data_IF_334971679286
#
_entry.id   IF_334971679286
#
_cell.length_a   1.000
_cell.length_b   1.000
_cell.length_c   1.000
_cell.angle_alpha   90.00
_cell.angle_beta   90.00
_cell.angle_gamma   90.00
#
_symmetry.space_group_name_H-M   'P 1'
#
loop_
_entity.id
_entity.type
_entity.pdbx_description
1 polymer ?
#
# COMPACT_ATOMS: atom_id res chain seq x y z
N UNK A 1 15.34 18.48 -4.26
CA UNK A 1 14.24 18.18 -4.05
C UNK A 1 13.40 17.71 -3.17
N UNK A 2 12.05 18.66 -2.58
CA UNK A 2 11.61 18.18 -1.44
C UNK A 2 10.58 16.70 -1.26
N UNK A 3 10.36 16.19 -0.32
CA UNK A 3 9.14 14.80 -0.60
C UNK A 3 7.87 15.48 -1.06
N UNK A 4 7.68 16.51 -1.22
CA UNK A 4 6.43 17.59 -2.35
C UNK A 4 6.39 17.28 -3.50
N UNK A 5 7.78 17.45 -4.32
CA UNK A 5 7.99 17.88 -5.23
C UNK A 5 8.36 16.36 -6.00
N UNK A 6 8.79 15.11 -5.45
CA UNK A 6 8.59 13.96 -5.69
C UNK A 6 7.40 13.61 -5.62
N UNK A 7 6.39 13.69 -4.84
CA UNK A 7 4.88 13.12 -4.79
C UNK A 7 4.24 13.86 -6.27
N UNK A 8 4.52 15.13 -6.31
CA UNK A 8 4.24 15.89 -7.53
C UNK A 8 4.51 15.52 -8.80
N UNK A 9 5.85 15.04 -8.76
CA UNK A 9 6.53 14.39 -10.08
C UNK A 9 5.72 12.89 -10.19
N UNK A 10 5.68 12.53 -8.89
CA UNK A 10 4.96 10.63 -9.79
C UNK A 10 3.65 10.78 -9.66
N UNK A 11 2.65 12.02 -9.45
CA UNK A 11 1.38 12.23 -9.79
C UNK A 11 1.51 13.05 -11.35
N UNK A 12 2.06 12.98 -11.73
CA UNK A 12 2.17 14.27 -12.93
C UNK A 12 1.45 13.62 -14.11
N UNK A 13 0.97 12.41 -14.00
CA UNK A 13 0.34 11.81 -15.66
C UNK A 13 -0.83 11.33 -15.17
N UNK A 14 -1.38 11.08 -13.89
CA UNK A 14 -2.09 11.46 -13.79
C UNK A 14 -3.17 12.90 -13.70
N UNK A 15 -2.49 13.91 -12.59
CA UNK A 15 -2.67 15.26 -12.59
C UNK A 15 -2.90 15.79 -14.14
N UNK A 16 -1.91 15.53 -15.27
CA UNK A 16 -2.42 15.75 -16.55
C UNK A 16 -3.77 15.29 -17.35
N UNK A 17 -3.84 13.55 -17.23
CA UNK A 17 -4.95 13.06 -17.12
C UNK A 17 -6.77 13.51 -16.55
N UNK A 18 -6.48 13.43 -15.54
CA UNK A 18 -7.76 13.38 -14.76
C UNK A 18 -8.00 14.92 -14.68
N UNK A 19 -7.40 15.87 -14.23
CA UNK A 19 -7.31 16.83 -13.19
C UNK A 19 -7.81 18.07 -14.76
N UNK A 20 -7.15 17.67 -15.73
CA UNK A 20 -7.44 18.49 -17.38
C UNK A 20 -8.50 18.50 -17.49
N UNK A 21 -9.15 16.88 -17.79
CA UNK A 21 -10.42 16.40 -17.63
C UNK A 21 -11.54 17.19 -17.35
N UNK A 22 -11.40 17.31 -15.88
CA UNK A 22 -12.86 17.69 -14.94
C UNK A 22 -12.11 19.32 -15.43
N UNK A 23 -11.11 19.81 -15.14
CA UNK A 23 -11.34 21.18 -15.76
C UNK A 23 -12.22 21.41 -16.85
N UNK A 24 -11.97 21.07 -18.00
CA UNK A 24 -12.32 21.16 -18.83
C UNK A 24 -14.22 20.75 -19.08
N UNK A 25 -14.42 20.07 -18.35
CA UNK A 25 -16.01 19.83 -18.46
C UNK A 25 -16.33 20.76 -17.37
N UNK A 26 -16.04 21.44 -16.50
CA UNK A 26 -15.83 22.40 -15.74
C UNK A 26 -16.34 23.48 -15.88
N UNK A 27 -15.41 24.10 -16.77
CA UNK A 27 -15.37 25.23 -17.96
C UNK A 27 -17.04 25.73 -18.81
N UNK A 28 -17.46 24.70 -18.58
CA UNK A 28 -18.66 24.94 -19.59
C UNK A 28 -19.69 25.50 -19.35
N UNK A 29 -19.94 26.82 -18.01
CA UNK A 29 -20.54 27.43 -17.66
C UNK A 29 -21.26 26.89 -16.55
N UNK A 30 -23.00 26.45 -16.45
CA UNK A 30 -23.68 25.99 -15.15
C UNK A 30 -23.83 24.45 -15.25
N UNK A 31 -23.27 24.53 -14.45
CA UNK A 31 -22.91 23.17 -13.28
C UNK A 31 -24.84 22.11 -13.77
N UNK A 32 -25.12 21.46 -14.77
CA UNK A 32 -26.48 20.69 -15.29
C UNK A 32 -25.86 19.35 -14.84
N UNK A 33 -27.22 18.61 -15.40
CA UNK A 33 -26.70 17.16 -15.51
C UNK A 33 -25.98 16.78 -16.38
N UNK A 34 -25.81 17.25 -17.65
CA UNK A 34 -24.59 17.13 -18.70
C UNK A 34 -23.47 16.76 -18.03
N UNK A 35 -22.92 18.09 -17.54
CA UNK A 35 -21.61 18.11 -17.14
C UNK A 35 -21.58 17.14 -15.28
N UNK A 36 -22.69 17.13 -14.88
CA UNK A 36 -22.53 15.56 -13.90
C UNK A 36 -22.29 14.13 -14.27
N UNK A 37 -22.80 14.19 -15.02
CA UNK A 37 -22.60 12.99 -16.15
C UNK A 37 -21.27 12.74 -16.84
N UNK A 38 -20.69 13.81 -17.27
CA UNK A 38 -19.35 13.87 -18.10
C UNK A 38 -18.65 13.43 -17.01
N UNK A 39 -18.53 14.16 -15.59
CA UNK A 39 -17.83 14.31 -14.44
C UNK A 39 -17.83 12.50 -13.80
N UNK A 40 -19.32 11.94 -13.75
CA UNK A 40 -18.89 10.54 -13.64
C UNK A 40 -18.05 9.48 -14.43
N UNK A 41 -18.37 10.16 -15.77
CA UNK A 41 -17.68 9.11 -16.77
C UNK A 41 -16.19 9.51 -16.67
N UNK A 42 -15.70 10.84 -16.34
CA UNK A 42 -14.27 10.70 -16.04
C UNK A 42 -13.95 10.14 -14.86
N UNK A 43 -14.64 10.17 -13.66
CA UNK A 43 -14.29 9.29 -12.41
C UNK A 43 -14.16 7.57 -12.37
N UNK A 44 -15.10 7.24 -13.02
CA UNK A 44 -14.84 5.92 -14.04
C UNK A 44 -13.51 5.32 -14.38
N UNK A 45 -13.37 6.16 -16.07
CA UNK A 45 -12.63 6.03 -16.54
C UNK A 45 -10.73 5.97 -15.98
N UNK A 46 -10.74 6.89 -14.69
CA UNK A 46 -9.89 7.28 -13.99
C UNK A 46 -9.54 6.46 -12.70
N UNK A 47 -9.87 4.83 -13.03
CA UNK A 47 -10.13 4.18 -11.70
C UNK A 47 -10.66 4.78 -10.52
N UNK A 48 -11.29 5.70 -9.94
CA UNK A 48 -11.85 6.02 -8.90
C UNK A 48 -12.63 4.64 -8.41
N UNK A 49 -13.57 4.13 -9.54
CA UNK A 49 -14.47 2.79 -9.28
C UNK A 49 -15.73 3.61 -9.05
N UNK A 50 -16.75 2.26 -9.20
CA UNK A 50 -18.36 2.46 -8.76
C UNK A 50 -18.76 3.26 -8.04
N UNK A 51 -18.56 2.68 -6.94
CA UNK A 51 -18.70 3.31 -5.47
C UNK A 51 -18.37 4.40 -5.20
N UNK A 52 -17.05 4.49 -4.79
CA UNK A 52 -16.74 6.01 -5.05
C UNK A 52 -17.14 7.16 -5.75
N UNK A 53 -17.13 6.70 -7.30
CA UNK A 53 -17.83 7.39 -8.18
C UNK A 53 -19.41 8.46 -7.84
N UNK A 54 -19.65 7.26 -7.48
CA UNK A 54 -21.48 7.44 -7.37
C UNK A 54 -21.63 8.23 -5.94
N UNK A 55 -20.92 8.08 -4.81
CA UNK A 55 -21.23 8.61 -3.73
C UNK A 55 -20.38 10.18 -3.84
N UNK A 56 -19.76 10.59 -5.04
CA UNK A 56 -19.04 11.79 -5.07
C UNK A 56 -20.24 12.59 -5.89
N UNK A 57 -20.61 11.80 -6.74
CA UNK A 57 -21.89 11.94 -7.78
C UNK A 57 -23.05 12.89 -7.36
N UNK A 58 -23.41 11.75 -6.52
CA UNK A 58 -24.76 12.06 -5.90
C UNK A 58 -24.61 13.55 -4.87
N UNK A 59 -23.32 13.22 -4.08
CA UNK A 59 -23.06 14.45 -3.06
C UNK A 59 -23.03 15.46 -3.78
N UNK A 60 -22.32 15.66 -4.84
CA UNK A 60 -22.60 17.10 -5.88
C UNK A 60 -24.00 17.25 -6.40
N UNK A 61 -24.94 16.41 -6.62
CA UNK A 61 -26.08 16.55 -7.31
C UNK A 61 -27.01 17.21 -5.91
N UNK A 62 -26.77 16.43 -4.93
CA UNK A 62 -27.69 16.88 -3.63
C UNK A 62 -26.84 18.42 -3.52
N UNK A 63 -25.95 18.80 -3.47
CA UNK A 63 -25.73 20.15 -2.86
C UNK A 63 -25.95 21.24 -4.40
N UNK A 64 -25.71 20.87 -5.51
CA UNK A 64 -26.35 21.94 -6.62
C UNK A 64 -27.65 21.91 -6.38
N UNK A 65 -28.83 21.68 -6.13
CA UNK A 65 -30.06 21.15 -5.89
C UNK A 65 -30.06 22.29 -4.48
N UNK A 66 -29.19 21.95 -3.41
CA UNK A 66 -29.39 23.08 -2.33
C UNK A 66 -28.61 24.46 -2.48
N UNK A 67 -28.35 24.44 -3.90
CA UNK A 67 -27.76 25.84 -4.32
C UNK A 67 -26.23 26.43 -3.63
N UNK A 68 -25.44 25.00 -3.01
CA UNK A 68 -24.67 24.95 -1.95
C UNK A 68 -23.06 25.67 -3.15
N UNK A 69 -23.64 24.84 -4.34
CA UNK A 69 -22.69 24.43 -5.88
C UNK A 69 -23.32 25.19 -6.95
N UNK A 70 -22.71 26.23 -7.29
CA UNK A 70 -23.42 26.96 -8.51
C UNK A 70 -22.50 27.18 -9.75
N UNK A 71 -21.36 27.02 -9.59
CA UNK A 71 -19.96 27.47 -10.80
C UNK A 71 -18.95 26.26 -10.57
N UNK A 72 -18.13 26.52 -11.83
CA UNK A 72 -16.74 25.54 -11.86
C UNK A 72 -15.99 25.42 -10.41
N UNK A 73 -15.80 26.68 -9.62
CA UNK A 73 -15.26 26.95 -8.69
C UNK A 73 -15.80 26.37 -7.43
N UNK A 74 -16.54 26.85 -7.13
CA UNK A 74 -17.17 25.88 -6.23
C UNK A 74 -17.75 24.61 -6.31
N UNK A 75 -17.62 23.96 -7.55
CA UNK A 75 -17.87 22.22 -7.71
C UNK A 75 -16.66 21.73 -7.43
N UNK A 76 -15.10 22.90 -8.13
CA UNK A 76 -13.86 22.06 -8.01
C UNK A 76 -13.32 21.66 -6.22
N UNK A 77 -13.72 22.81 -5.75
CA UNK A 77 -13.84 23.10 -4.00
C UNK A 77 -14.29 22.05 -3.58
N UNK A 78 -15.46 21.68 -4.02
CA UNK A 78 -16.22 20.54 -3.49
C UNK A 78 -15.85 19.10 -3.49
N UNK A 79 -15.63 18.91 -5.30
CA UNK A 79 -15.02 17.76 -5.46
C UNK A 79 -13.62 17.65 -4.99
N UNK A 80 -12.93 18.46 -4.46
CA UNK A 80 -11.79 18.36 -3.24
C UNK A 80 -11.90 18.00 -1.89
N UNK A 81 -13.21 18.62 -1.45
CA UNK A 81 -13.41 18.08 -0.22
C UNK A 81 -13.96 17.01 0.02
N UNK A 82 -15.04 16.63 -0.99
CA UNK A 82 -15.65 14.72 -0.63
C UNK A 82 -14.18 13.97 -1.57
N UNK A 83 -13.58 14.23 -2.02
CA UNK A 83 -12.51 13.64 -2.38
C UNK A 83 -11.51 13.21 -1.83
N UNK A 84 -10.85 14.39 -0.73
CA UNK A 84 -10.40 14.25 0.56
C UNK A 84 -11.16 13.70 1.82
N UNK A 85 -12.23 13.99 1.88
CA UNK A 85 -13.26 13.59 2.90
C UNK A 85 -13.39 11.69 2.87
N UNK A 86 -13.24 11.02 1.41
CA UNK A 86 -13.05 9.88 0.99
C UNK A 86 -11.77 8.92 1.54
N UNK A 87 -10.58 9.64 1.31
CA UNK A 87 -9.63 9.01 1.73
C UNK A 87 -9.42 9.00 3.53
N UNK A 88 -10.25 9.53 4.14
CA UNK A 88 -10.33 9.36 5.78
C UNK A 88 -9.30 10.13 6.56
N UNK A 89 -8.90 9.47 7.63
CA UNK A 89 -8.11 10.15 8.13
C UNK A 89 -6.52 8.49 8.12
N UNK A 90 -5.00 9.63 8.29
CA UNK A 90 -4.36 8.54 8.03
C UNK A 90 -3.92 7.72 9.45
N UNK A 91 -3.89 6.86 8.95
CA UNK A 91 -3.37 5.45 9.78
C UNK A 91 -2.19 4.96 9.38
N UNK A 92 -0.93 6.12 10.35
CA UNK A 92 0.43 5.13 10.17
C UNK A 92 0.59 4.24 10.54
N UNK A 93 1.73 3.41 10.21
CA UNK A 93 2.51 2.16 11.13
C UNK A 93 3.19 3.30 12.04
N UNK A 94 2.52 2.44 13.42
CA UNK A 94 3.31 3.14 14.69
C UNK A 94 4.28 2.09 15.34
N UNK A 95 4.97 2.35 15.32
CA UNK A 95 6.42 1.46 15.82
C UNK A 95 6.04 1.18 17.60
N UNK A 96 5.32 0.96 17.77
CA UNK A 96 4.95 1.10 20.06
C UNK A 96 4.88 -0.52 20.21
N UNK A 97 5.37 -1.01 21.19
CA UNK A 97 4.96 -1.70 21.82
C UNK A 97 6.10 -3.05 21.94
N UNK A 98 5.92 -4.14 22.26
CA UNK A 98 6.87 -5.34 22.39
C UNK A 98 8.18 -4.86 21.05
N UNK A 99 9.50 -5.36 21.47
CA UNK A 99 10.65 -5.71 20.36
C UNK A 99 10.52 -6.94 20.43
N UNK A 100 10.68 -7.24 19.57
CA UNK A 100 10.81 -6.58 18.23
C UNK A 100 9.88 -6.22 17.39
N UNK A 101 9.54 -5.29 16.93
CA UNK A 101 8.02 -4.91 16.09
C UNK A 101 7.98 -5.86 15.03
N UNK A 102 7.13 -6.51 14.49
CA UNK A 102 6.68 -7.79 13.12
C UNK A 102 6.26 -7.24 12.13
N UNK A 103 6.96 -6.86 11.04
CA UNK A 103 5.77 -6.27 9.91
C UNK A 103 5.89 -7.90 9.25
N UNK A 104 4.78 -8.08 8.85
CA UNK A 104 4.31 -9.24 8.00
C UNK A 104 3.89 -8.60 6.52
N UNK A 105 4.81 -8.58 5.52
CA UNK A 105 4.35 -8.23 4.19
C UNK A 105 3.90 -9.23 3.25
N UNK A 106 2.53 -8.42 3.05
CA UNK A 106 1.76 -9.41 1.85
C UNK A 106 1.46 -8.92 0.30
N UNK A 107 0.65 -9.61 -0.02
CA UNK A 107 0.36 -8.52 -1.74
C UNK A 107 0.57 -9.77 -2.87
N UNK A 108 0.51 -9.82 -3.84
CA UNK A 108 1.24 -10.74 -4.88
C UNK A 108 1.70 -10.45 -5.37
N UNK A 109 2.60 -11.44 -6.78
CA UNK A 109 3.77 -11.41 -7.26
C UNK A 109 3.24 -10.20 -8.04
N UNK A 110 4.79 -9.73 -8.14
CA UNK A 110 4.97 -8.40 -9.30
C UNK A 110 4.36 -6.88 -8.56
N UNK A 111 3.66 -7.00 -7.27
CA UNK A 111 3.41 -5.24 -6.95
C UNK A 111 4.41 -4.66 -6.34
N UNK A 112 5.60 -5.35 -6.38
CA UNK A 112 6.92 -4.04 -5.57
C UNK A 112 6.88 -4.93 -4.48
N UNK A 113 6.69 -5.92 -3.57
CA UNK A 113 6.53 -6.21 -2.20
C UNK A 113 7.95 -6.21 -1.41
N UNK A 114 8.99 -7.20 -2.22
CA UNK A 114 10.42 -6.99 -1.38
C UNK A 114 10.93 -5.52 -1.90
N UNK A 115 10.81 -4.89 -2.88
CA UNK A 115 10.89 -3.48 -3.15
C UNK A 115 11.09 -2.64 -2.30
N UNK A 116 9.42 -2.94 -1.76
CA UNK A 116 8.53 -2.01 -0.26
C UNK A 116 9.39 -2.24 0.82
N UNK A 117 9.99 -3.58 0.59
CA UNK A 117 11.00 -3.76 2.51
C UNK A 117 11.72 -3.20 2.28
N UNK A 118 12.80 -3.51 1.38
CA UNK A 118 13.56 -2.50 1.25
C UNK A 118 13.78 -1.23 1.54
N UNK A 119 12.60 -0.45 0.80
CA UNK A 119 12.68 0.77 0.66
C UNK A 119 12.30 1.30 2.22
N UNK A 120 11.56 0.16 3.09
CA UNK A 120 11.04 0.48 4.19
C UNK A 120 11.98 0.35 5.60
N UNK A 121 13.22 -0.55 5.19
CA UNK A 121 14.27 -0.94 6.19
C UNK A 121 15.09 -0.01 5.55
N UNK A 122 15.81 0.50 4.53
CA UNK A 122 16.17 1.90 4.55
C UNK A 122 15.90 3.19 5.19
N UNK A 123 14.46 3.52 5.22
CA UNK A 123 13.97 4.26 5.90
C UNK A 123 14.03 4.11 7.24
N UNK A 124 14.14 3.00 8.32
CA UNK A 124 13.70 2.82 9.75
C UNK A 124 15.45 2.67 10.16
N UNK A 125 15.91 2.06 8.67
CA UNK A 125 17.73 2.67 9.65
C UNK A 125 18.21 4.14 9.49
N UNK A 126 17.60 4.93 8.76
CA UNK A 126 18.24 6.48 8.40
C UNK A 126 17.31 6.76 9.55
N UNK A 127 16.36 6.08 10.13
CA UNK A 127 15.51 6.70 11.24
C UNK A 127 16.43 6.08 12.52
N UNK A 128 17.26 5.30 12.75
CA UNK A 128 18.29 4.65 13.82
C UNK A 128 17.83 3.51 14.38
N UNK A 129 16.80 2.60 13.85
CA UNK A 129 16.20 1.53 14.21
C UNK A 129 17.02 0.37 13.45
N UNK A 130 17.24 -0.35 14.99
CA UNK A 130 17.97 -2.18 14.00
C UNK A 130 16.89 -2.89 13.25
N UNK A 131 17.20 -2.98 12.11
CA UNK A 131 16.42 -4.13 11.30
C UNK A 131 16.96 -5.35 10.69
N UNK A 132 15.92 -6.46 10.85
CA UNK A 132 15.90 -7.88 10.54
C UNK A 132 15.27 -8.13 9.44
N UNK A 133 15.43 -8.48 8.25
CA UNK A 133 14.61 -8.85 6.97
C UNK A 133 14.42 -10.34 7.02
N UNK A 134 13.25 -11.23 7.10
CA UNK A 134 13.06 -12.53 7.02
C UNK A 134 12.82 -12.85 5.35
N UNK A 135 13.27 -13.40 4.80
CA UNK A 135 13.29 -14.30 2.98
C UNK A 135 12.07 -15.42 3.14
N UNK A 136 10.97 -15.12 3.92
CA UNK A 136 9.82 -16.19 3.62
C UNK A 136 9.30 -16.02 1.89
N UNK A 137 9.48 -15.61 1.46
CA UNK A 137 9.26 -15.84 -0.30
C UNK A 137 10.52 -17.12 -0.44
N UNK A 138 10.37 -18.30 0.36
CA UNK A 138 11.54 -19.31 -0.61
C UNK A 138 10.96 -20.29 -1.37
N UNK A 139 10.08 -19.59 -2.28
CA UNK A 139 9.92 -20.38 -3.39
C UNK A 139 10.86 -20.06 -5.04
N UNK A 140 11.28 -19.15 -4.74
CA UNK A 140 11.71 -18.45 -5.69
C UNK A 140 12.99 -17.73 -4.90
N UNK A 141 14.11 -18.66 -5.99
CA UNK A 141 15.86 -18.17 -5.09
C UNK A 141 15.56 -16.65 -5.67
N UNK A 142 15.42 -16.45 -6.75
CA UNK A 142 16.02 -15.13 -6.80
C UNK A 142 15.54 -14.28 -6.24
N UNK A 143 14.31 -14.24 -5.05
CA UNK A 143 13.55 -13.27 -4.09
C UNK A 143 14.03 -12.99 -3.30
N UNK A 144 15.03 -14.34 -2.83
CA UNK A 144 15.65 -14.11 -1.73
C UNK A 144 17.13 -13.20 -1.99
N UNK A 145 17.37 -13.89 -2.79
CA UNK A 145 18.93 -12.81 -3.58
C UNK A 145 18.74 -11.40 -3.42
N UNK A 146 17.43 -10.98 -4.41
CA UNK A 146 17.26 -9.75 -4.21
C UNK A 146 16.55 -8.97 -3.06
N UNK A 147 16.17 -9.79 -2.03
CA UNK A 147 15.96 -9.24 -0.71
C UNK A 147 17.39 -9.33 -0.22
N UNK A 148 18.30 -10.27 -0.13
CA UNK A 148 19.55 -10.25 0.44
C UNK A 148 20.36 -9.02 -0.01
N UNK A 149 20.09 -8.07 -2.05
CA UNK A 149 21.07 -7.06 -1.79
C UNK A 149 20.58 -6.34 -1.56
N UNK A 150 18.94 -6.11 -1.52
CA UNK A 150 18.32 -4.87 -0.34
C UNK A 150 18.87 -4.79 1.22
N UNK A 151 18.90 -5.74 2.03
CA UNK A 151 19.30 -5.83 3.33
C UNK A 151 21.53 -5.45 3.46
N UNK A 152 21.75 -5.59 2.08
CA UNK A 152 22.63 -5.05 2.14
C UNK A 152 22.71 -3.53 1.65
N UNK A 153 22.14 -3.29 1.04
CA UNK A 153 21.98 -1.79 0.60
C UNK A 153 21.04 -0.60 1.73
N UNK A 154 20.41 -1.27 2.73
CA UNK A 154 19.78 -0.81 3.65
C UNK A 154 20.64 -0.87 4.88
N UNK A 155 21.89 -1.46 4.90
CA UNK A 155 22.04 -2.00 6.25
C UNK A 155 21.46 -2.72 7.30
N UNK A 156 20.48 -3.79 6.75
CA UNK A 156 19.77 -4.18 8.03
C UNK A 156 20.26 -5.89 7.48
N UNK A 157 20.10 -6.63 8.61
CA UNK A 157 20.17 -8.05 8.95
C UNK A 157 19.41 -8.76 7.92
N UNK A 158 20.16 -10.61 7.80
CA UNK A 158 18.90 -11.11 7.55
C UNK A 158 19.20 -12.39 7.31
N UNK A 159 17.58 -13.19 7.63
CA UNK A 159 17.50 -14.54 7.35
C UNK A 159 16.92 -14.91 6.41
N UNK A 160 17.79 -16.21 6.16
CA UNK A 160 16.96 -16.89 4.73
C UNK A 160 17.46 -18.47 5.03
N UNK A 161 16.84 -18.99 4.63
CA UNK A 161 17.16 -20.59 4.24
C UNK A 161 17.36 -20.68 3.08
N UNK A 162 17.06 -22.25 2.24
CA UNK A 162 17.76 -22.67 1.14
C UNK A 162 15.97 -21.99 0.31
N UNK A 163 16.44 -22.24 -1.28
CA UNK A 163 15.33 -22.17 -1.98
C UNK A 163 14.06 -23.78 -1.83
N UNK A 164 12.98 -23.33 -1.37
CA UNK A 164 12.10 -24.61 -0.89
C UNK A 164 12.03 -24.87 0.72
N UNK A 165 12.64 -24.06 1.27
CA UNK A 165 12.16 -23.85 2.63
C UNK A 165 10.94 -24.11 3.07
N UNK A 166 10.61 -24.39 4.28
CA UNK A 166 9.15 -23.99 4.86
C UNK A 166 9.27 -22.04 5.34
N UNK A 167 8.72 -21.49 4.38
CA UNK A 167 8.77 -20.21 4.83
C UNK A 167 8.40 -19.81 6.52
N UNK A 168 7.31 -20.56 7.21
CA UNK A 168 7.08 -20.62 8.73
C UNK A 168 8.73 -20.69 9.22
N UNK A 169 9.10 -21.28 8.75
CA UNK A 169 10.23 -21.56 9.96
C UNK A 169 11.62 -20.72 9.21
N UNK A 170 11.71 -19.89 8.41
CA UNK A 170 12.75 -18.67 8.38
C UNK A 170 12.17 -18.13 8.89
N UNK A 171 10.74 -17.61 8.87
CA UNK A 171 9.91 -16.38 9.73
C UNK A 171 10.03 -16.82 11.70
N UNK A 172 9.91 -18.13 11.74
CA UNK A 172 10.19 -18.23 13.10
C UNK A 172 12.21 -17.73 13.70
N UNK A 173 12.65 -18.38 12.69
CA UNK A 173 14.51 -18.09 12.77
C UNK A 173 14.50 -16.20 13.03
N UNK A 174 14.01 -15.74 11.98
CA UNK A 174 13.94 -14.37 11.82
C UNK A 174 13.21 -13.30 13.21
N UNK A 175 12.63 -14.20 14.20
CA UNK A 175 11.87 -13.54 15.04
C UNK A 175 12.92 -13.85 16.24
N UNK A 176 13.57 -15.43 16.60
CA UNK A 176 14.25 -15.66 17.23
C UNK A 176 16.22 -14.87 17.15
N UNK A 177 16.22 -14.63 15.95
CA UNK A 177 17.75 -14.36 15.92
C UNK A 177 17.29 -12.29 15.83
N UNK A 178 16.37 -11.90 15.90
CA UNK A 178 16.19 -10.45 16.47
C UNK A 178 15.83 -10.41 17.95
N UNK A 179 15.03 -11.33 18.84
CA UNK A 179 15.61 -11.14 20.48
C UNK A 179 16.43 -11.71 20.67
N UNK A 180 17.34 -12.56 20.08
CA UNK A 180 18.69 -12.54 20.81
C UNK A 180 19.82 -11.87 20.66
N UNK A 181 19.70 -10.78 19.42
CA UNK A 181 20.52 -9.41 18.87
C UNK A 181 19.87 -8.18 19.03
N UNK A 182 18.61 -8.37 20.09
CA UNK A 182 17.74 -7.36 20.71
C UNK A 182 17.37 -5.78 19.37
N UNK A 183 17.38 -6.76 18.19
CA UNK A 183 16.29 -5.93 16.70
C UNK A 183 15.84 -5.55 17.05
N UNK A 184 15.51 -4.18 17.04
CA UNK A 184 14.31 -3.38 17.13
C UNK A 184 12.97 -4.06 16.11
N UNK A 185 13.47 -4.33 14.91
CA UNK A 185 12.42 -4.60 13.95
C UNK A 185 12.20 -5.67 12.75
N UNK A 186 11.17 -6.22 13.03
CA UNK A 186 11.39 -7.65 12.07
C UNK A 186 10.54 -7.54 10.59
N UNK A 187 11.28 -7.52 9.51
CA UNK A 187 10.02 -7.49 7.92
C UNK A 187 9.86 -8.97 7.58
N UNK A 188 9.08 -9.52 7.58
CA UNK A 188 9.38 -10.88 6.36
C UNK A 188 8.70 -10.40 5.01
N UNK A 189 9.17 -11.07 4.48
CA UNK A 189 8.68 -11.20 3.26
C UNK A 189 8.10 -12.61 3.06
N UNK A 190 6.74 -12.29 1.92
CA UNK A 190 6.38 -13.78 1.66
C UNK A 190 6.07 -13.67 0.16
N UNK A 191 5.49 -15.16 0.22
CA UNK A 191 5.28 -15.55 -1.51
C UNK A 191 3.85 -15.33 -1.56
N UNK A 192 3.61 -14.02 -2.89
CA UNK A 192 2.15 -13.62 -3.14
C UNK A 192 1.56 -14.43 -4.61
N UNK A 193 1.66 -15.63 -4.71
CA UNK A 193 0.70 -16.62 -5.63
C UNK A 193 -0.46 -16.45 -5.88
N UNK A 194 -1.14 -15.47 -6.20
CA UNK A 194 -2.68 -14.92 -6.12
C UNK A 194 -3.35 -16.55 -6.77
N UNK A 195 -2.69 -16.90 -7.93
CA UNK A 195 -3.39 -18.46 -8.86
C UNK A 195 -3.63 -19.48 -7.80
N UNK A 196 -2.80 -19.59 -6.31
CA UNK A 196 -3.26 -20.37 -5.77
C UNK A 196 -3.93 -20.04 -4.52
N UNK A 197 -5.28 -19.45 -4.49
CA UNK A 197 -6.11 -19.21 -3.29
C UNK A 197 -6.03 -19.46 -1.86
N UNK A 198 -6.28 -20.73 -1.99
CA UNK A 198 -6.22 -21.75 -0.79
C UNK A 198 -4.71 -21.99 -0.27
N UNK A 199 -4.28 -22.59 -0.89
CA UNK A 199 -2.60 -22.96 -0.53
C UNK A 199 -1.66 -21.42 0.30
N UNK A 200 -1.59 -20.45 -0.58
CA UNK A 200 -1.34 -19.03 -0.54
C UNK A 200 -1.68 -18.48 1.24
N UNK A 201 -3.07 -18.81 1.28
CA UNK A 201 -3.39 -18.24 2.73
C UNK A 201 -3.77 -19.14 3.88
N UNK A 202 -3.62 -20.84 3.66
CA UNK A 202 -2.92 -21.15 4.65
C UNK A 202 -1.36 -21.31 5.12
N UNK A 203 -0.62 -21.27 3.80
CA UNK A 203 0.58 -20.95 4.37
C UNK A 203 0.80 -19.56 5.07
N UNK A 204 -0.13 -18.60 4.73
CA UNK A 204 0.15 -17.03 5.31
C UNK A 204 -0.52 -17.36 6.70
N UNK A 205 -1.46 -18.06 7.15
CA UNK A 205 -1.88 -18.51 7.78
C UNK A 205 -1.12 -19.31 8.81
N UNK A 206 -0.45 -20.06 8.06
CA UNK A 206 0.94 -20.97 9.04
C UNK A 206 1.89 -20.33 9.52
N UNK A 207 2.50 -19.28 8.62
CA UNK A 207 3.81 -18.20 8.70
C UNK A 207 3.06 -17.44 10.31
N UNK A 208 2.17 -16.93 10.61
CA UNK A 208 1.53 -16.03 11.52
C UNK A 208 1.95 -17.05 12.80
N UNK A 209 0.47 -18.17 12.74
CA UNK A 209 0.73 -18.99 13.23
C UNK A 209 2.27 -19.51 14.73
N UNK A 210 3.22 -19.54 13.41
CA UNK A 210 4.55 -19.88 14.05
C UNK A 210 5.62 -18.94 14.43
N UNK A 211 5.20 -17.59 13.81
CA UNK A 211 5.79 -16.37 14.79
C UNK A 211 4.65 -15.97 15.76
N UNK A 212 3.72 -16.37 15.98
CA UNK A 212 3.04 -16.16 17.60
C UNK A 212 3.22 -17.24 18.37
N UNK A 213 3.99 -18.13 17.98
CA UNK A 213 4.60 -19.08 19.17
C UNK A 213 5.80 -18.94 19.84
N UNK A 214 6.40 -18.13 18.82
CA UNK A 214 7.85 -16.99 19.60
C UNK A 214 7.31 -15.85 20.07
N UNK A 215 6.16 -15.14 19.73
CA UNK A 215 6.06 -13.47 20.25
C UNK A 215 4.80 -13.26 20.17
N UNK A 216 3.83 -14.13 21.11
CA UNK A 216 2.36 -13.73 20.89
C UNK A 216 1.96 -12.61 20.48
N UNK A 217 2.00 -11.62 20.91
CA UNK A 217 1.25 -10.34 20.04
C UNK A 217 1.90 -10.16 18.65
N UNK A 218 2.72 -11.00 18.16
CA UNK A 218 3.45 -10.73 16.63
C UNK A 218 1.99 -10.94 15.12
N UNK A 219 1.89 -11.03 14.34
CA UNK A 219 2.62 -9.69 13.82
C UNK A 219 2.18 -8.35 14.32
N UNK A 220 2.46 -6.94 15.06
CA UNK A 220 1.17 -5.99 14.93
C UNK A 220 1.78 -5.38 13.49
N UNK A 221 1.78 -5.30 12.67
CA UNK A 221 1.52 -5.16 11.58
C UNK A 221 1.62 -6.35 10.42
N UNK A 222 0.08 -6.23 9.79
CA UNK A 222 0.16 -7.06 8.06
C UNK A 222 0.29 -5.50 7.20
N UNK A 223 1.02 -5.69 6.42
CA UNK A 223 1.53 -4.80 5.31
C UNK A 223 0.53 -5.25 3.78
N UNK A 224 -0.11 -4.94 3.18
CA UNK A 224 -0.83 -5.36 1.96
C UNK A 224 -0.30 -4.50 1.20
N UNK A 225 0.95 -4.99 -0.17
CA UNK A 225 1.41 -3.95 -1.02
C UNK A 225 0.64 -4.54 -2.26
N UNK A 226 0.10 -3.66 -2.85
CA UNK A 226 -0.79 -3.20 -3.73
C UNK A 226 -0.13 -2.53 -4.96
N UNK A 227 -0.11 -2.78 -6.41
CA UNK A 227 0.16 -1.79 -7.43
C UNK A 227 -0.84 -1.02 -8.41
N UNK A 228 -1.13 0.08 -8.05
CA UNK A 228 -1.89 1.15 -8.16
C UNK A 228 -1.59 1.20 -9.97
N UNK A 229 -0.88 0.73 -10.69
CA UNK A 229 -0.70 0.85 -12.19
C UNK A 229 -1.95 -0.18 -12.67
N UNK A 230 -2.49 -0.86 -11.84
CA UNK A 230 -3.26 -2.18 -12.14
C UNK A 230 -4.90 -1.46 -12.28
N UNK A 231 -4.93 -0.20 -11.72
CA UNK A 231 -5.60 0.47 -11.65
C UNK A 231 -7.27 -0.42 -10.65
N UNK A 232 -8.17 -0.39 -10.68
CA UNK A 232 -9.19 -1.07 -9.85
C UNK A 232 -9.14 -2.97 -9.76
N UNK A 233 -7.83 -3.09 -10.46
CA UNK A 233 -7.29 -4.74 -10.22
C UNK A 233 -7.30 -4.99 -9.04
N UNK A 234 -6.17 -3.78 -8.60
CA UNK A 234 -5.60 -3.69 -6.87
C UNK A 234 -6.60 -3.53 -6.01
N UNK A 235 -7.88 -3.70 -6.12
CA UNK A 235 -8.80 -3.68 -5.30
C UNK A 235 -9.56 -5.21 -5.04
N UNK A 236 -9.07 -6.43 -6.06
CA UNK A 236 -9.53 -7.72 -6.29
C UNK A 236 -9.05 -8.34 -5.79
#
# INVERSE_FOLDING_TARGET
>A
MGLFDRLKEGLAKTRKGFIEKIESVLMHGTIDEEVVNELEEILITSDIGVYATAEIVNSLKDKIKKGEVKDSVSAKEFLKKEMTALLGSSSPVVLFGEKPFVILTVGVNGVGKTTTIGKLASRLRSEGHSVLLGASDTFRAAAIEQLEILAERSGASIVKHQSGSDPAAVAYDAIESAKHKKIDIVIIDTAGRLHTKSPLMEELKKVKRVVQKSLPHAPQEVLLVVDATTGQNALR
#
